data_IF_152079497953
#
_entry.id   IF_152079497953
#
_cell.length_a   1.000
_cell.length_b   1.000
_cell.length_c   1.000
_cell.angle_alpha   90.00
_cell.angle_beta   90.00
_cell.angle_gamma   90.00
#
_symmetry.space_group_name_H-M   'P 1'
#
loop_
_entity.id
_entity.type
_entity.pdbx_description
1 polymer ?
#
# COMPACT_ATOMS: atom_id res chain seq x y z
N UNK A 1 67.66 1.94 15.31
CA UNK A 1 66.80 2.15 13.60
C UNK A 1 66.94 3.45 12.76
N UNK A 2 67.47 3.18 11.73
CA UNK A 2 67.38 4.83 10.48
C UNK A 2 66.38 5.44 11.00
N UNK A 3 66.25 6.85 10.40
CA UNK A 3 65.12 7.50 10.33
C UNK A 3 64.43 7.40 9.16
N UNK A 4 64.48 6.56 8.35
CA UNK A 4 63.85 5.90 7.30
C UNK A 4 62.79 4.75 7.39
N UNK A 5 63.19 4.11 8.90
CA UNK A 5 62.61 2.63 9.27
C UNK A 5 61.17 3.40 9.41
N UNK A 6 61.44 4.30 9.99
CA UNK A 6 59.86 4.96 11.18
C UNK A 6 59.48 5.67 10.17
N UNK A 7 59.72 6.45 9.18
CA UNK A 7 59.13 7.10 8.28
C UNK A 7 57.74 5.80 7.30
N UNK A 8 58.66 5.11 6.74
CA UNK A 8 58.04 3.74 6.41
C UNK A 8 57.10 3.26 6.94
N UNK A 9 57.48 2.77 8.05
CA UNK A 9 56.17 2.23 9.18
C UNK A 9 55.10 3.67 9.53
N UNK A 10 55.54 4.69 9.85
CA UNK A 10 54.18 5.76 9.11
C UNK A 10 53.34 5.79 8.77
N UNK A 11 53.81 5.39 7.03
CA UNK A 11 52.76 5.29 5.90
C UNK A 11 52.09 4.68 5.58
N UNK A 12 52.69 3.53 6.56
CA UNK A 12 51.58 1.90 6.55
C UNK A 12 50.97 2.24 6.97
N UNK A 13 50.99 3.14 8.27
CA UNK A 13 49.71 2.88 9.91
C UNK A 13 48.56 3.24 8.96
N UNK A 14 49.03 5.11 8.09
CA UNK A 14 48.31 6.39 7.28
C UNK A 14 47.68 4.99 6.43
N UNK A 15 48.06 4.91 5.85
CA UNK A 15 47.49 4.14 4.42
C UNK A 15 46.23 2.92 5.00
N UNK A 16 46.79 2.09 6.08
CA UNK A 16 46.04 1.18 6.33
C UNK A 16 44.74 1.69 7.42
N UNK A 17 44.60 2.88 7.78
CA UNK A 17 43.64 3.69 8.57
C UNK A 17 42.48 4.30 7.20
N UNK A 18 43.47 4.73 6.56
CA UNK A 18 42.89 5.38 4.73
C UNK A 18 42.08 4.41 4.36
N UNK A 19 42.59 3.12 4.42
CA UNK A 19 41.68 1.90 3.37
C UNK A 19 40.49 1.41 4.15
N UNK A 20 41.15 1.53 5.72
CA UNK A 20 39.86 1.13 6.62
C UNK A 20 38.73 2.04 6.74
N UNK A 21 39.02 3.39 6.55
CA UNK A 21 37.73 4.42 6.90
C UNK A 21 37.00 4.31 5.24
N UNK A 22 37.45 4.13 4.15
CA UNK A 22 36.73 4.00 2.86
C UNK A 22 36.26 2.70 2.68
N UNK A 23 37.45 1.70 3.49
CA UNK A 23 35.78 0.60 3.20
C UNK A 23 34.61 0.49 4.20
N UNK A 24 34.75 0.87 5.21
CA UNK A 24 33.42 1.49 6.29
C UNK A 24 32.57 2.46 5.87
N UNK A 25 33.19 3.56 4.51
CA UNK A 25 32.47 4.27 4.14
C UNK A 25 31.30 3.70 2.73
N UNK A 26 32.17 2.43 2.44
CA UNK A 26 31.46 2.15 1.15
C UNK A 26 30.78 0.36 2.09
N UNK A 27 30.63 0.36 2.70
CA UNK A 27 29.87 -0.57 3.34
C UNK A 27 28.80 -0.01 4.28
N UNK A 28 28.93 1.13 4.92
CA UNK A 28 28.02 1.83 5.17
C UNK A 28 26.81 3.02 4.45
N UNK A 29 28.07 3.32 3.55
CA UNK A 29 26.96 3.96 2.24
C UNK A 29 26.85 3.71 1.67
N UNK A 30 26.71 2.17 1.30
CA UNK A 30 25.54 1.93 0.48
C UNK A 30 23.70 1.51 0.86
N UNK A 31 23.99 2.78 1.45
CA UNK A 31 22.26 2.97 1.67
C UNK A 31 21.11 2.62 0.50
N UNK A 32 20.44 1.82 0.71
CA UNK A 32 19.05 1.46 0.02
C UNK A 32 19.12 2.38 -1.37
N UNK A 33 19.24 2.53 -1.79
CA UNK A 33 18.27 3.33 -3.51
C UNK A 33 17.18 2.77 -3.79
N UNK A 34 15.95 2.73 -2.76
CA UNK A 34 14.84 2.83 -2.91
C UNK A 34 13.84 3.97 -2.30
N UNK A 35 13.56 4.03 -3.51
CA UNK A 35 12.73 5.82 -3.96
C UNK A 35 11.48 4.88 -2.49
N UNK A 36 11.09 5.98 -1.74
CA UNK A 36 10.11 6.51 -0.27
C UNK A 36 9.05 5.94 -1.33
N UNK A 37 8.61 6.31 -2.62
CA UNK A 37 7.39 5.47 -2.88
C UNK A 37 7.25 3.97 -2.73
N UNK A 38 8.44 3.25 -3.05
CA UNK A 38 8.53 1.85 -3.01
C UNK A 38 9.16 1.31 -1.57
N UNK A 39 8.93 2.13 -0.55
CA UNK A 39 8.48 1.87 0.61
C UNK A 39 7.36 1.11 1.13
N UNK A 40 7.58 -0.26 2.29
CA UNK A 40 6.56 -0.95 2.85
C UNK A 40 6.40 0.19 3.79
N UNK A 41 5.21 -0.38 4.76
CA UNK A 41 5.18 0.42 6.88
C UNK A 41 6.08 -0.17 7.02
N UNK A 42 7.16 -0.86 7.13
CA UNK A 42 8.36 -1.52 7.84
C UNK A 42 9.15 -0.75 7.41
N UNK A 43 9.31 0.32 6.27
CA UNK A 43 10.38 1.06 5.59
C UNK A 43 10.90 -0.19 4.96
N UNK A 44 10.86 -1.35 4.52
CA UNK A 44 11.98 -2.21 3.25
C UNK A 44 11.50 -1.98 2.34
N UNK A 45 11.99 -1.71 1.19
CA UNK A 45 11.85 -1.87 -0.08
C UNK A 45 11.08 -2.64 -0.46
N UNK A 46 9.90 -2.38 -1.28
CA UNK A 46 8.90 -3.25 -2.01
C UNK A 46 10.11 -3.59 -3.65
N UNK A 47 9.83 -4.96 -3.79
CA UNK A 47 10.27 -5.28 -5.17
C UNK A 47 8.63 -5.47 -5.49
N UNK A 48 8.20 -4.51 -6.92
CA UNK A 48 7.43 -4.72 -7.57
C UNK A 48 7.13 -5.70 -8.76
N UNK A 49 5.88 -6.30 -8.63
CA UNK A 49 4.97 -7.29 -9.19
C UNK A 49 5.30 -7.08 -10.88
N UNK A 50 4.68 -5.50 -10.98
CA UNK A 50 4.51 -4.63 -12.09
C UNK A 50 4.88 -3.36 -11.77
N UNK A 51 5.23 -2.65 -12.93
CA UNK A 51 5.50 -1.61 -12.60
C UNK A 51 4.39 -0.23 -12.50
N UNK A 52 4.39 0.53 -11.88
CA UNK A 52 2.84 1.19 -11.30
C UNK A 52 2.62 2.02 -12.82
N UNK A 53 1.49 1.36 -13.51
CA UNK A 53 0.88 2.95 -14.65
C UNK A 53 1.12 3.88 -13.99
N UNK A 54 1.34 5.08 -14.94
CA UNK A 54 1.69 6.03 -14.49
C UNK A 54 0.04 6.97 -14.12
N UNK A 55 -0.34 6.67 -13.16
CA UNK A 55 -1.66 7.79 -12.43
C UNK A 55 -1.19 8.75 -11.27
N UNK A 56 0.30 8.76 -10.71
CA UNK A 56 0.72 9.52 -9.99
C UNK A 56 0.47 10.94 -10.20
N UNK A 57 -0.03 10.84 -11.37
CA UNK A 57 0.42 12.99 -11.45
C UNK A 57 -0.64 14.13 -10.79
N UNK A 58 -2.04 13.17 -10.47
CA UNK A 58 -3.47 14.02 -9.95
C UNK A 58 -3.47 13.29 -8.39
N UNK A 59 -2.56 12.86 -7.91
CA UNK A 59 -2.92 12.63 -6.56
C UNK A 59 -3.20 13.94 -5.28
N UNK A 60 -3.93 13.97 -4.51
CA UNK A 60 -4.33 15.21 -3.83
C UNK A 60 -4.98 14.54 -2.17
N UNK A 61 -3.67 14.80 -1.28
CA UNK A 61 -3.83 14.70 0.24
C UNK A 61 -5.06 15.13 0.76
N UNK A 62 -5.53 14.41 1.49
CA UNK A 62 -7.08 14.83 1.94
C UNK A 62 -6.87 15.24 3.21
N UNK A 63 -5.73 15.28 3.74
CA UNK A 63 -5.66 15.67 5.00
C UNK A 63 -6.21 14.47 6.36
N UNK A 64 -6.98 13.44 5.89
CA UNK A 64 -8.00 12.37 6.76
C UNK A 64 -6.79 11.67 6.50
N UNK A 65 -7.35 10.31 7.16
CA UNK A 65 -6.92 9.12 7.56
C UNK A 65 -7.65 7.63 7.12
N UNK A 66 -7.52 6.77 7.36
CA UNK A 66 -8.19 5.43 6.65
C UNK A 66 -7.70 4.37 8.00
N UNK A 67 -8.61 4.58 8.38
CA UNK A 67 -8.65 3.60 9.95
C UNK A 67 -9.24 1.86 9.83
N UNK A 68 -8.73 0.89 10.29
CA UNK A 68 -9.80 -0.02 10.38
C UNK A 68 -9.29 -0.78 11.55
N UNK A 69 -9.32 0.05 12.83
CA UNK A 69 -8.65 -0.37 13.95
C UNK A 69 -8.79 -1.58 14.33
N UNK A 70 -9.82 -2.96 14.31
CA UNK A 70 -9.55 -4.29 14.26
C UNK A 70 -8.65 -5.07 13.58
N UNK A 71 -7.98 -4.52 13.13
CA UNK A 71 -6.93 -4.77 11.85
C UNK A 71 -5.62 -3.73 12.59
N UNK A 72 -5.91 -3.20 13.47
CA UNK A 72 -4.25 -2.20 14.10
C UNK A 72 -4.16 -1.69 12.56
N UNK A 73 -4.92 -1.31 11.80
CA UNK A 73 -4.52 -0.24 10.30
C UNK A 73 -4.93 1.12 10.56
N UNK A 74 -3.54 2.20 10.55
CA UNK A 74 -4.04 3.42 10.58
C UNK A 74 -3.01 4.28 9.74
N UNK A 75 -3.63 4.95 8.71
CA UNK A 75 -2.86 4.87 7.41
C UNK A 75 -3.20 6.62 6.77
N UNK A 76 -2.10 7.52 6.59
CA UNK A 76 -2.84 8.67 5.64
C UNK A 76 -3.74 8.15 4.70
N UNK A 77 -4.74 9.28 4.32
CA UNK A 77 -6.47 9.20 3.30
C UNK A 77 -5.53 10.23 1.99
N UNK A 78 -5.05 9.64 0.78
CA UNK A 78 -5.20 10.73 -0.62
C UNK A 78 -5.98 10.51 -1.35
N UNK A 79 -6.47 11.28 -1.92
CA UNK A 79 -7.44 11.26 -3.26
C UNK A 79 -6.58 10.95 -4.67
N UNK A 80 -6.80 9.86 -5.74
CA UNK A 80 -6.68 9.70 -6.86
C UNK A 80 -7.24 9.57 -7.65
N UNK A 81 -7.32 10.27 -8.82
CA UNK A 81 -8.03 9.83 -9.78
C UNK A 81 -8.26 8.40 -10.41
N UNK A 82 -9.05 7.98 -11.05
CA UNK A 82 -9.00 6.72 -11.44
C UNK A 82 -10.46 6.17 -12.26
N UNK A 83 -9.92 4.83 -12.96
CA UNK A 83 -11.71 4.60 -13.33
C UNK A 83 -11.79 3.16 -13.14
N UNK A 84 -12.67 2.01 -13.36
CA UNK A 84 -13.44 0.97 -12.91
C UNK A 84 -12.30 -0.31 -13.14
N UNK A 85 -11.46 0.51 -14.42
CA UNK A 85 -10.80 -0.66 -14.72
C UNK A 85 -8.84 -0.69 -14.59
N UNK A 86 -8.92 0.28 -13.88
CA UNK A 86 -7.21 0.41 -13.16
C UNK A 86 -7.28 1.55 -12.02
N UNK A 87 -6.97 0.63 -10.59
CA UNK A 87 -6.72 1.02 -9.72
C UNK A 87 -5.16 0.96 -9.17
N UNK A 88 -4.20 1.44 -9.43
CA UNK A 88 -3.20 1.47 -9.31
C UNK A 88 -2.51 2.57 -8.61
N UNK A 89 -2.32 2.88 -6.81
CA UNK A 89 -2.13 3.14 -5.66
C UNK A 89 -0.30 3.63 -6.13
N UNK A 90 -0.06 4.59 -5.88
CA UNK A 90 1.68 5.14 -6.68
C UNK A 90 2.36 4.71 -5.22
N UNK A 91 1.88 4.70 -3.98
CA UNK A 91 2.93 4.41 -2.66
C UNK A 91 2.34 3.25 -2.08
N UNK A 92 3.08 2.54 -1.69
CA UNK A 92 2.77 1.40 -0.06
C UNK A 92 2.82 1.38 1.10
N UNK A 93 2.21 3.20 1.43
CA UNK A 93 2.34 3.58 2.67
C UNK A 93 0.74 4.09 3.29
N UNK A 94 -0.23 4.27 2.26
CA UNK A 94 -1.27 5.03 2.00
C UNK A 94 -2.46 4.39 1.94
N UNK A 95 -3.97 4.53 1.84
CA UNK A 95 -4.66 4.22 1.44
C UNK A 95 -5.39 5.33 0.53
N UNK A 96 -5.87 5.01 -0.69
CA UNK A 96 -6.27 6.09 -1.80
C UNK A 96 -8.08 5.52 -1.90
N UNK A 97 -8.60 7.28 -1.74
CA UNK A 97 -9.59 7.35 -2.26
C UNK A 97 -10.13 7.94 -3.79
N UNK A 98 -10.80 7.18 -4.57
CA UNK A 98 -10.82 7.32 -5.52
C UNK A 98 -11.90 8.70 -5.34
N UNK A 99 -11.27 9.97 -6.61
CA UNK A 99 -11.69 11.33 -6.52
C UNK A 99 -13.32 10.58 -7.95
N UNK A 100 -13.99 10.93 -7.46
CA UNK A 100 -14.90 10.73 -8.34
C UNK A 100 -16.15 11.61 -8.32
N UNK A 101 -16.07 13.00 -9.36
CA UNK A 101 -16.86 14.18 -9.43
C UNK A 101 -18.28 13.91 -9.22
N UNK A 102 -18.83 12.52 -10.03
CA UNK A 102 -19.73 12.78 -10.25
C UNK A 102 -20.61 11.77 -9.19
N UNK A 103 -19.99 11.33 -8.13
CA UNK A 103 -20.50 10.57 -6.69
C UNK A 103 -21.52 10.72 -6.25
N UNK A 104 -21.95 11.99 -6.29
CA UNK A 104 -23.44 12.76 -5.60
C UNK A 104 -23.78 13.80 -6.98
N UNK A 105 -25.10 12.34 -7.56
CA UNK A 105 -25.56 13.15 -8.44
C UNK A 105 -27.37 13.16 -8.76
N UNK A 106 -28.11 13.56 -8.98
CA UNK A 106 -29.80 13.97 -8.80
C UNK A 106 -29.84 12.17 -9.53
N UNK A 107 -29.25 11.48 -9.73
CA UNK A 107 -30.02 10.16 -10.73
C UNK A 107 -28.98 8.97 -9.11
N UNK A 108 -28.82 9.80 -8.15
CA UNK A 108 -28.42 8.72 -6.71
C UNK A 108 -26.89 8.98 -6.56
N UNK A 109 -26.61 7.93 -5.42
CA UNK A 109 -25.38 8.36 -4.96
C UNK A 109 -24.52 6.99 -5.32
N UNK A 110 -23.33 6.88 -5.89
CA UNK A 110 -22.10 6.05 -5.77
C UNK A 110 -21.39 5.44 -4.63
N UNK A 111 -20.32 4.17 -4.30
CA UNK A 111 -20.36 3.50 -2.99
C UNK A 111 -18.53 4.56 -3.17
N UNK A 112 -17.99 4.87 -1.87
CA UNK A 112 -16.95 5.11 -1.26
C UNK A 112 -15.50 4.65 -2.02
N UNK A 113 -14.99 4.34 -2.44
CA UNK A 113 -14.46 3.14 -3.15
C UNK A 113 -13.06 3.57 -2.64
N UNK A 114 -12.38 2.72 -1.95
CA UNK A 114 -10.73 2.83 -1.33
C UNK A 114 -9.73 1.86 -1.78
N UNK A 115 -8.88 1.98 -2.06
CA UNK A 115 -7.76 0.99 -2.53
C UNK A 115 -6.62 1.19 -2.03
N UNK A 116 -5.60 0.24 -1.66
CA UNK A 116 -4.59 0.56 -1.39
C UNK A 116 -3.64 -0.96 -1.66
N UNK A 117 -2.32 -0.55 -2.04
CA UNK A 117 -1.98 -2.20 -2.10
C UNK A 117 -2.18 -2.99 -1.02
N UNK A 118 -1.29 -4.19 -1.27
CA UNK A 118 -0.89 -5.21 -0.78
C UNK A 118 0.15 -5.65 -1.22
N UNK A 119 1.66 -6.32 -0.73
CA UNK A 119 2.45 -6.84 -1.11
C UNK A 119 2.90 -8.02 -0.78
N UNK A 120 4.30 -8.96 -1.56
CA UNK A 120 4.10 -9.72 -0.85
C UNK A 120 5.60 -9.83 -0.16
N UNK A 121 5.80 -10.63 1.12
CA UNK A 121 7.16 -10.82 2.04
C UNK A 121 7.42 -9.16 2.40
N UNK A 122 6.34 -8.35 2.20
CA UNK A 122 6.54 -7.13 3.43
C UNK A 122 5.29 -6.64 3.57
N UNK A 123 4.71 -5.76 3.97
CA UNK A 123 3.87 -4.65 4.68
C UNK A 123 3.23 -3.38 3.92
N UNK A 124 2.43 -3.39 3.50
CA UNK A 124 1.43 -2.11 2.97
C UNK A 124 -0.17 -2.79 3.27
N UNK A 125 -1.08 -1.60 3.67
CA UNK A 125 -2.10 -1.14 3.92
C UNK A 125 -2.99 -2.21 4.29
N UNK A 126 -3.09 -2.92 2.62
CA UNK A 126 -3.91 -4.21 2.41
C UNK A 126 -3.80 -5.18 2.85
N UNK A 127 -2.20 -5.64 3.33
CA UNK A 127 -1.82 -6.73 3.71
C UNK A 127 -2.59 -7.30 5.23
N UNK A 128 -2.93 -5.94 6.25
CA UNK A 128 -3.94 -6.08 7.11
C UNK A 128 -5.05 -6.93 6.61
N UNK A 129 -5.50 -6.89 6.07
CA UNK A 129 -6.75 -7.95 5.63
C UNK A 129 -6.93 -9.09 5.31
N UNK A 130 -5.96 -10.01 5.49
CA UNK A 130 -5.35 -11.35 4.82
C UNK A 130 -4.58 -11.86 5.46
N UNK A 131 -4.29 -13.10 6.32
CA UNK A 131 -3.30 -13.80 6.84
C UNK A 131 -2.06 -13.72 6.10
N UNK A 132 -0.80 -12.74 6.36
CA UNK A 132 0.13 -12.78 4.84
C UNK A 132 0.90 -13.59 5.36
N UNK A 133 1.70 -14.82 4.04
CA UNK A 133 2.75 -15.74 4.01
C UNK A 133 1.71 -16.80 3.82
N UNK A 134 0.61 -17.05 3.80
CA UNK A 134 0.12 -18.51 3.22
C UNK A 134 -0.70 -18.83 1.92
N UNK A 135 -0.43 -19.77 1.18
CA UNK A 135 -0.62 -20.00 -0.07
C UNK A 135 -2.15 -20.02 -0.48
N UNK A 136 -3.23 -20.49 0.71
CA UNK A 136 -4.45 -19.85 0.57
C UNK A 136 -4.82 -18.82 2.09
N UNK A 137 -4.29 -17.61 1.96
CA UNK A 137 -4.67 -16.77 2.91
C UNK A 137 -6.05 -16.72 3.41
N UNK A 138 -6.56 -16.65 5.08
CA UNK A 138 -7.71 -16.02 5.44
C UNK A 138 -8.12 -14.45 5.31
N UNK A 139 -8.85 -14.59 4.79
CA UNK A 139 -9.22 -12.79 5.49
C UNK A 139 -9.91 -12.24 6.78
N UNK A 140 -9.01 -11.33 7.10
CA UNK A 140 -9.37 -11.01 8.76
C UNK A 140 -10.30 -10.45 9.02
N UNK A 141 -10.50 -9.24 7.66
CA UNK A 141 -11.77 -8.51 8.26
C UNK A 141 -13.27 -9.45 8.39
N UNK A 142 -14.13 -8.63 9.22
CA UNK A 142 -15.40 -9.82 9.11
C UNK A 142 -16.33 -8.69 9.12
N UNK A 143 -17.60 -9.10 8.91
CA UNK A 143 -19.24 -8.17 9.27
C UNK A 143 -19.07 -7.69 10.88
N UNK A 144 -19.09 -6.40 11.12
CA UNK A 144 -19.16 -5.83 12.25
C UNK A 144 -18.24 -5.41 12.47
N UNK A 145 -16.62 -5.29 11.79
CA UNK A 145 -15.53 -4.73 11.87
C UNK A 145 -16.31 -3.12 11.97
N UNK A 146 -15.43 -2.17 12.54
CA UNK A 146 -15.58 -0.53 12.58
C UNK A 146 -14.24 -0.12 11.17
N UNK A 147 -14.93 0.82 9.87
CA UNK A 147 -13.60 1.38 9.73
C UNK A 147 -14.49 2.53 9.66
N UNK A 148 -13.13 3.74 9.48
CA UNK A 148 -13.41 4.91 9.55
C UNK A 148 -12.46 5.35 7.81
N UNK A 149 -13.34 6.74 7.79
CA UNK A 149 -12.37 7.10 6.15
C UNK A 149 -13.19 8.72 6.52
N UNK A 150 -11.78 9.48 7.03
CA UNK A 150 -11.13 10.92 7.11
C UNK A 150 -12.83 11.11 8.19
N UNK A 151 -12.49 10.36 9.26
CA UNK A 151 -13.59 10.32 10.67
C UNK A 151 -14.77 9.82 10.45
N UNK A 152 -15.31 9.50 9.32
CA UNK A 152 -16.33 9.46 9.05
C UNK A 152 -16.86 7.32 9.67
N UNK A 153 -17.50 7.15 10.29
CA UNK A 153 -17.60 6.12 10.51
C UNK A 153 -18.76 4.82 9.24
N UNK A 154 -18.05 3.79 9.60
CA UNK A 154 -18.37 2.83 8.60
C UNK A 154 -18.45 1.27 9.41
N UNK A 155 -18.88 0.23 9.31
CA UNK A 155 -19.58 -0.87 9.61
C UNK A 155 -19.54 -1.75 8.52
N UNK A 156 -18.40 -3.06 8.50
CA UNK A 156 -18.04 -4.07 7.54
C UNK A 156 -19.65 -4.97 7.78
N UNK A 157 -20.03 -5.00 6.82
CA UNK A 157 -21.39 -6.02 6.49
C UNK A 157 -20.71 -7.20 5.60
N UNK A 158 -20.00 -7.16 4.64
CA UNK A 158 -19.82 -8.49 4.21
C UNK A 158 -18.23 -8.46 3.34
N UNK A 159 -17.23 -9.55 3.50
CA UNK A 159 -16.36 -9.46 2.56
C UNK A 159 -16.36 -10.40 1.70
N UNK A 160 -15.90 -10.36 0.23
CA UNK A 160 -15.32 -11.39 -0.90
C UNK A 160 -14.35 -10.88 -1.42
N UNK A 161 -13.83 -12.13 -1.75
CA UNK A 161 -12.81 -12.47 -3.06
C UNK A 161 -12.84 -12.33 -4.34
N UNK A 162 -12.66 -11.34 -5.04
CA UNK A 162 -13.26 -11.63 -6.68
C UNK A 162 -11.67 -11.35 -7.78
N UNK A 163 -11.85 -11.92 -8.83
CA UNK A 163 -10.88 -11.70 -9.75
C UNK A 163 -11.07 -10.21 -9.84
N UNK A 164 -9.55 -9.61 -10.43
CA UNK A 164 -9.44 -8.30 -10.80
C UNK A 164 -11.15 -7.73 -11.90
N UNK A 165 -10.95 -9.15 -12.98
CA UNK A 165 -12.22 -8.65 -14.03
C UNK A 165 -13.41 -8.39 -13.47
N UNK A 166 -13.77 -9.52 -12.38
CA UNK A 166 -14.98 -9.39 -11.81
C UNK A 166 -15.17 -8.35 -10.82
N UNK A 167 -14.55 -8.04 -9.96
CA UNK A 167 -14.44 -6.70 -9.25
C UNK A 167 -14.45 -5.09 -10.33
N UNK A 168 -13.87 -5.35 -11.50
CA UNK A 168 -14.34 -3.93 -12.13
C UNK A 168 -15.66 -4.00 -13.06
N UNK A 169 -15.94 -5.46 -13.13
CA UNK A 169 -17.30 -5.42 -13.86
C UNK A 169 -18.42 -4.95 -12.57
N UNK A 170 -18.11 -5.27 -11.37
CA UNK A 170 -19.07 -5.22 -9.89
C UNK A 170 -19.77 -3.77 -10.00
N UNK A 171 -21.24 -4.70 -9.87
CA UNK A 171 -22.25 -2.97 -9.95
C UNK A 171 -22.51 -2.62 -8.66
N UNK A 172 -21.95 -3.79 -7.79
CA UNK A 172 -22.01 -3.39 -6.01
C UNK A 172 -20.85 -2.39 -5.64
N UNK A 173 -19.47 -2.49 -6.70
CA UNK A 173 -18.64 -1.58 -6.42
C UNK A 173 -18.91 -0.23 -7.08
N UNK A 174 -19.53 -0.41 -8.39
CA UNK A 174 -19.22 0.34 -9.28
C UNK A 174 -20.88 1.52 -9.49
N UNK A 175 -22.11 1.25 -9.37
CA UNK A 175 -23.00 1.30 -9.76
C UNK A 175 -23.84 2.48 -8.34
N UNK A 176 -24.70 3.29 -9.28
CA UNK A 176 -25.11 4.16 -7.95
C UNK A 176 -26.26 3.12 -7.21
N UNK A 177 -26.50 3.60 -5.89
CA UNK A 177 -27.67 3.18 -5.02
C UNK A 177 -28.31 3.45 -4.82
N UNK A 178 -29.63 2.55 -5.38
CA UNK A 178 -30.97 2.98 -5.23
C UNK A 178 -31.58 3.47 -3.83
N UNK A 179 -31.12 3.16 -3.22
CA UNK A 179 -31.44 3.58 -1.75
C UNK A 179 -31.08 4.82 -0.98
N UNK A 180 -30.28 4.86 -1.70
CA UNK A 180 -29.46 6.65 -1.77
C UNK A 180 -28.75 6.87 -0.36
N UNK A 181 -28.42 5.56 -0.27
CA UNK A 181 -27.79 5.05 1.34
C UNK A 181 -26.37 5.54 0.54
N UNK A 182 -25.05 5.74 1.83
CA UNK A 182 -23.72 5.77 1.56
C UNK A 182 -23.17 4.59 1.85
N UNK A 183 -22.46 3.69 1.23
CA UNK A 183 -21.55 2.73 1.63
C UNK A 183 -20.30 2.60 0.98
N UNK A 184 -18.99 2.11 1.74
CA UNK A 184 -17.37 2.08 1.50
C UNK A 184 -17.26 0.55 0.24
N UNK A 185 -16.63 0.45 -0.07
CA UNK A 185 -15.97 -0.26 -0.81
C UNK A 185 -14.45 -0.27 -0.81
N UNK A 186 -14.19 -1.19 0.01
CA UNK A 186 -12.14 -1.21 0.44
C UNK A 186 -11.74 -1.99 -0.78
N UNK A 187 -10.60 -1.85 -1.33
CA UNK A 187 -10.26 -2.75 -2.45
C UNK A 187 -8.89 -3.22 -2.25
N UNK A 188 -8.25 -4.07 -2.13
CA UNK A 188 -6.79 -4.46 -2.19
C UNK A 188 -6.76 -6.22 -3.12
N UNK A 189 -5.37 -5.94 -2.93
CA UNK A 189 -4.95 -7.06 -4.15
C UNK A 189 -4.96 -8.29 -2.89
N UNK A 190 -5.20 -9.58 -3.15
CA UNK A 190 -4.82 -10.78 -2.33
C UNK A 190 -3.36 -11.10 -2.91
N UNK A 191 -2.49 -11.33 -1.96
CA UNK A 191 -1.33 -11.52 -2.16
C UNK A 191 -0.88 -13.04 -1.45
N UNK A 192 -0.87 -14.22 -2.67
CA UNK A 192 -0.59 -15.36 -2.32
C UNK A 192 0.81 -16.36 -2.16
N UNK A 193 1.40 -16.61 -1.48
CA UNK A 193 2.31 -17.41 -0.95
C UNK A 193 2.86 -18.31 -1.75
N UNK A 194 4.17 -18.21 -2.78
CA UNK A 194 4.67 -19.14 -3.75
C UNK A 194 3.88 -18.90 -4.95
N UNK A 195 3.25 -18.14 -5.08
CA UNK A 195 2.49 -17.67 -6.51
C UNK A 195 4.25 -16.60 -6.74
N UNK A 196 3.73 -16.21 -8.09
CA UNK A 196 5.19 -15.62 -8.66
C UNK A 196 4.14 -14.37 -9.67
N UNK A 197 4.75 -13.19 -9.90
CA UNK A 197 4.00 -11.66 -10.66
C UNK A 197 2.86 -11.49 -10.09
N UNK A 198 2.00 -10.77 -10.68
CA UNK A 198 0.48 -9.60 -10.37
C UNK A 198 -0.36 -10.85 -9.87
N UNK A 199 -0.77 -9.91 -8.43
CA UNK A 199 -2.01 -10.93 -8.11
C UNK A 199 -3.35 -10.65 -8.83
N UNK A 200 -3.81 -12.15 -8.83
CA UNK A 200 -4.84 -11.80 -9.84
C UNK A 200 -6.42 -11.56 -9.07
N UNK A 201 -6.39 -11.62 -7.87
CA UNK A 201 -7.56 -11.17 -7.06
C UNK A 201 -7.53 -10.30 -6.02
N UNK A 202 -8.85 -9.68 -5.86
CA UNK A 202 -9.04 -8.80 -4.94
C UNK A 202 -9.65 -9.16 -3.54
N UNK A 203 -9.26 -8.82 -2.40
CA UNK A 203 -10.28 -8.59 -1.41
C UNK A 203 -10.98 -7.71 -1.27
N UNK A 204 -12.75 -7.90 -1.12
CA UNK A 204 -13.59 -6.66 -1.29
C UNK A 204 -13.87 -6.88 -0.07
N UNK A 205 -14.27 -5.63 0.84
CA UNK A 205 -14.90 -5.27 1.62
C UNK A 205 -16.06 -4.26 1.45
N UNK A 206 -17.40 -4.78 1.70
CA UNK A 206 -18.36 -3.97 1.94
C UNK A 206 -18.47 -3.60 2.92
N UNK A 207 -19.05 -2.18 3.54
CA UNK A 207 -19.50 -1.41 4.60
C UNK A 207 -20.58 -0.51 4.34
N UNK A 208 -21.32 0.13 5.26
CA UNK A 208 -21.90 0.90 5.18
C UNK A 208 -21.81 2.01 6.52
N UNK A 209 -22.19 2.76 5.88
CA UNK A 209 -22.03 3.97 6.95
C UNK A 209 -23.11 4.17 8.36
N UNK A 210 -22.64 4.47 9.26
CA UNK A 210 -23.22 4.43 10.94
C UNK A 210 -23.53 5.63 11.16
#
# INVERSE_FOLDING_TARGET
MSRAVRALLGAVVVLALAGAAVLTATVLGGGDRCDAALRDLDGRCVVLDAPPSAAAADLRPTGGRFEAPAQGLDVPLTAMPGTRAVLDPPTFTEAFVLADPDRTSASGVRPLVVAMHAVRDGRAPGNAFFEPGAPDPAVTVAPGDPLRVDGVAYVVERTEVLTKDAAAASPEIWSRLPDGGQRLVVLTCLQRAGVTGAARENVVVHAVRR
#
